data_IF_031649892763
#
_entry.id   IF_031649892763
#
_cell.length_a   1.000
_cell.length_b   1.000
_cell.length_c   1.000
_cell.angle_alpha   90.00
_cell.angle_beta   90.00
_cell.angle_gamma   90.00
#
_symmetry.space_group_name_H-M   'P 1'
#
loop_
_entity.id
_entity.type
_entity.pdbx_description
1 polymer ?
#
# COMPACT_ATOMS: atom_id res chain seq x y z
N UNK A 1 57.41 20.56 -17.34
CA UNK A 1 56.78 20.47 -16.48
C UNK A 1 55.32 20.49 -16.97
N UNK A 2 54.87 20.88 -17.70
CA UNK A 2 53.61 21.47 -18.71
C UNK A 2 52.85 20.06 -18.91
N UNK A 3 53.01 18.95 -19.61
CA UNK A 3 52.32 18.06 -19.81
C UNK A 3 52.19 16.88 -18.73
N UNK A 4 52.85 16.32 -17.61
CA UNK A 4 51.79 16.03 -16.76
C UNK A 4 51.06 15.99 -15.88
N UNK A 5 50.90 17.55 -15.63
CA UNK A 5 49.70 18.54 -15.38
C UNK A 5 48.82 18.49 -16.03
N UNK A 6 49.05 18.14 -17.27
CA UNK A 6 47.74 18.55 -18.29
C UNK A 6 47.55 17.00 -18.28
N UNK A 7 48.06 16.31 -18.07
CA UNK A 7 47.20 14.80 -18.20
C UNK A 7 46.45 14.40 -16.70
N UNK A 8 46.88 14.98 -15.68
CA UNK A 8 46.32 14.81 -14.34
C UNK A 8 45.14 15.68 -14.58
N UNK A 9 45.05 16.61 -14.96
CA UNK A 9 43.84 17.34 -14.60
C UNK A 9 42.87 16.79 -15.81
N UNK A 10 43.34 16.25 -16.78
CA UNK A 10 42.09 15.58 -17.75
C UNK A 10 41.64 14.14 -17.00
N UNK A 11 42.23 13.30 -16.81
CA UNK A 11 42.29 12.39 -15.83
C UNK A 11 41.12 12.57 -14.64
N UNK A 12 41.49 13.69 -13.81
CA UNK A 12 40.66 14.39 -12.80
C UNK A 12 39.28 14.53 -13.08
N UNK A 13 39.32 15.49 -14.94
CA UNK A 13 38.12 16.27 -14.89
C UNK A 13 36.81 15.05 -15.56
N UNK A 14 37.62 13.81 -15.75
CA UNK A 14 37.10 12.38 -16.68
C UNK A 14 36.45 11.96 -15.47
N UNK A 15 36.91 11.71 -14.24
CA UNK A 15 36.29 10.90 -13.54
C UNK A 15 35.37 12.21 -12.43
N UNK A 16 35.01 13.41 -12.65
CA UNK A 16 34.34 14.27 -12.29
C UNK A 16 33.08 14.16 -12.62
N UNK A 17 33.18 14.30 -14.27
CA UNK A 17 32.36 14.17 -15.13
C UNK A 17 31.12 12.47 -15.10
N UNK A 18 32.36 12.27 -15.06
CA UNK A 18 31.72 10.22 -14.62
C UNK A 18 31.26 10.58 -13.63
N UNK A 19 31.28 10.83 -12.75
CA UNK A 19 30.51 11.08 -10.89
C UNK A 19 29.37 11.40 -11.18
N UNK A 20 29.20 12.94 -11.97
CA UNK A 20 28.38 14.08 -11.94
C UNK A 20 27.13 13.32 -12.82
N UNK A 21 27.38 12.36 -13.77
CA UNK A 21 26.55 11.64 -14.90
C UNK A 21 25.68 10.60 -14.04
N UNK A 22 26.78 9.87 -13.16
CA UNK A 22 26.18 8.85 -12.21
C UNK A 22 25.32 9.53 -10.90
N UNK A 23 25.58 10.50 -10.91
CA UNK A 23 24.26 11.11 -9.48
C UNK A 23 23.28 11.67 -10.28
N UNK A 24 23.54 12.50 -11.26
CA UNK A 24 22.20 12.60 -11.79
C UNK A 24 21.65 11.47 -12.77
N UNK A 25 22.08 10.35 -13.08
CA UNK A 25 21.26 9.70 -13.79
C UNK A 25 20.64 8.64 -12.92
N UNK A 26 20.90 8.36 -11.23
CA UNK A 26 20.80 8.38 -9.97
C UNK A 26 19.22 8.91 -9.36
N UNK A 27 19.33 10.21 -9.45
CA UNK A 27 18.51 11.32 -8.91
C UNK A 27 17.49 10.74 -10.03
N UNK A 28 17.73 10.79 -11.20
CA UNK A 28 16.36 11.13 -12.25
C UNK A 28 15.88 9.50 -12.27
N UNK A 29 16.18 8.58 -11.40
CA UNK A 29 15.93 7.03 -11.79
C UNK A 29 15.22 7.18 -10.55
N UNK A 30 15.59 7.53 -9.53
CA UNK A 30 14.61 7.12 -8.03
C UNK A 30 13.10 8.55 -8.24
N UNK A 31 13.59 9.61 -9.11
CA UNK A 31 12.58 10.58 -9.75
C UNK A 31 11.17 9.86 -10.43
N UNK A 32 12.16 9.06 -11.66
CA UNK A 32 11.25 7.85 -12.03
C UNK A 32 10.02 7.32 -11.42
N UNK A 33 10.92 6.78 -10.56
CA UNK A 33 10.26 5.30 -10.09
C UNK A 33 9.23 5.97 -8.75
N UNK A 34 9.43 6.93 -8.34
CA UNK A 34 8.59 7.70 -6.93
C UNK A 34 7.44 8.06 -7.83
N UNK A 35 7.39 8.70 -9.14
CA UNK A 35 6.45 9.28 -10.19
C UNK A 35 5.91 7.56 -10.61
N UNK A 36 6.21 6.56 -11.04
CA UNK A 36 5.47 5.39 -11.51
C UNK A 36 4.92 4.79 -9.76
N UNK A 37 5.84 4.47 -8.55
CA UNK A 37 4.69 4.18 -7.79
C UNK A 37 3.60 4.94 -7.28
N UNK A 38 4.07 6.67 -7.28
CA UNK A 38 2.66 7.35 -7.04
C UNK A 38 1.57 6.68 -8.99
N UNK A 39 1.47 6.95 -9.51
CA UNK A 39 0.65 6.34 -10.66
C UNK A 39 0.07 5.35 -10.47
N UNK A 40 1.08 4.21 -10.18
CA UNK A 40 0.09 2.69 -9.67
C UNK A 40 -0.61 2.75 -8.52
N UNK A 41 -0.36 3.83 -7.35
CA UNK A 41 -1.09 3.84 -6.55
C UNK A 41 -2.61 4.32 -7.04
N UNK A 42 -2.33 5.47 -7.41
CA UNK A 42 -3.26 6.35 -7.98
C UNK A 42 -4.35 5.51 -9.08
N UNK A 43 -4.09 4.74 -9.70
CA UNK A 43 -4.69 3.57 -10.77
C UNK A 43 -5.26 2.63 -9.95
N UNK A 44 -5.00 2.97 -8.61
CA UNK A 44 -5.71 1.27 -7.41
C UNK A 44 -6.70 1.78 -6.20
N UNK A 45 -6.74 2.96 -6.30
CA UNK A 45 -7.49 3.62 -5.36
C UNK A 45 -9.07 3.57 -5.86
N UNK A 46 -9.55 3.72 -7.03
CA UNK A 46 -10.54 3.39 -7.61
C UNK A 46 -10.88 2.26 -7.73
N UNK A 47 -10.04 1.07 -7.34
CA UNK A 47 -10.57 -0.35 -7.71
C UNK A 47 -10.19 -1.19 -5.97
N UNK A 48 -11.06 -2.38 -6.52
CA UNK A 48 -11.55 -3.18 -5.49
C UNK A 48 -11.19 -4.53 -5.48
N UNK A 49 -10.88 -5.69 -4.49
CA UNK A 49 -10.23 -6.89 -5.13
C UNK A 49 -11.28 -7.64 -3.88
N UNK A 50 -11.96 -8.55 -4.48
CA UNK A 50 -12.91 -9.24 -3.80
C UNK A 50 -12.59 -10.92 -4.01
N UNK A 51 -12.07 -11.18 -2.17
CA UNK A 51 -11.66 -12.19 -2.26
C UNK A 51 -12.11 -13.27 -1.95
N UNK A 52 -12.59 -14.85 -1.85
CA UNK A 52 -12.95 -15.71 -1.16
C UNK A 52 -13.97 -16.43 -2.15
N UNK A 53 -13.83 -15.96 -3.60
CA UNK A 53 -14.40 -17.34 -4.32
C UNK A 53 -13.51 -17.35 -5.39
N UNK A 54 -13.37 -19.00 -5.07
CA UNK A 54 -12.53 -19.90 -6.08
C UNK A 54 -13.07 -20.42 -7.59
N UNK A 55 -14.19 -20.30 -7.67
CA UNK A 55 -14.96 -20.43 -9.13
C UNK A 55 -14.31 -20.02 -10.21
N UNK A 56 -13.57 -20.73 -10.85
CA UNK A 56 -12.70 -20.96 -12.54
C UNK A 56 -13.70 -20.43 -12.90
N UNK A 57 -15.30 -19.82 -13.01
CA UNK A 57 -16.54 -19.60 -13.88
C UNK A 57 -16.54 -18.23 -13.81
N UNK A 58 -15.92 -17.52 -13.65
CA UNK A 58 -15.75 -15.95 -12.81
C UNK A 58 -14.11 -15.71 -13.89
N UNK A 59 -13.58 -15.98 -14.72
CA UNK A 59 -12.58 -15.65 -15.76
C UNK A 59 -13.80 -15.61 -16.87
N UNK A 60 -15.31 -15.90 -17.29
CA UNK A 60 -16.36 -15.57 -18.11
C UNK A 60 -16.91 -14.23 -17.54
N UNK A 61 -16.67 -13.13 -18.59
CA UNK A 61 -17.16 -11.62 -18.25
C UNK A 61 -18.60 -11.55 -17.74
N UNK A 62 -19.48 -12.85 -18.63
CA UNK A 62 -20.87 -12.90 -18.31
C UNK A 62 -21.28 -12.97 -16.80
N UNK A 63 -20.86 -14.40 -16.32
CA UNK A 63 -20.95 -15.28 -14.89
C UNK A 63 -20.32 -13.76 -14.04
N UNK A 64 -19.04 -13.44 -14.02
CA UNK A 64 -18.37 -12.21 -13.20
C UNK A 64 -19.30 -11.07 -13.01
N UNK A 65 -20.16 -10.27 -13.96
CA UNK A 65 -20.67 -9.23 -14.55
C UNK A 65 -22.06 -9.82 -13.47
N UNK A 66 -22.46 -10.89 -13.56
CA UNK A 66 -23.61 -11.49 -13.19
C UNK A 66 -23.41 -11.73 -10.86
N UNK A 67 -22.38 -12.31 -10.79
CA UNK A 67 -21.37 -12.45 -9.72
C UNK A 67 -21.57 -11.01 -9.08
N UNK A 68 -21.12 -10.01 -9.59
CA UNK A 68 -21.02 -8.38 -8.94
C UNK A 68 -22.40 -8.07 -8.92
N UNK A 69 -23.39 -8.43 -9.66
CA UNK A 69 -24.26 -7.49 -9.97
C UNK A 69 -25.16 -8.34 -8.25
N UNK A 70 -24.93 -9.60 -8.34
CA UNK A 70 -25.75 -9.77 -6.51
C UNK A 70 -24.65 -9.52 -5.50
N UNK A 71 -23.68 -9.50 -5.49
CA UNK A 71 -22.56 -8.48 -4.98
C UNK A 71 -23.19 -7.01 -4.12
N UNK A 72 -23.85 -6.43 -5.25
CA UNK A 72 -23.97 -4.92 -5.39
C UNK A 72 -25.34 -5.24 -4.47
N UNK A 73 -26.36 -5.69 -5.08
CA UNK A 73 -27.89 -5.97 -4.17
C UNK A 73 -27.54 -6.71 -2.78
N UNK A 74 -26.48 -6.98 -2.55
CA UNK A 74 -26.64 -7.71 -1.59
C UNK A 74 -26.24 -6.44 -0.21
N UNK A 75 -25.20 -5.72 -0.88
CA UNK A 75 -24.35 -4.43 -0.30
C UNK A 75 -25.01 -3.20 -0.72
N UNK A 76 -26.57 -3.07 -1.03
CA UNK A 76 -26.98 -2.16 -1.40
C UNK A 76 -25.85 -1.03 -1.82
N UNK A 77 -25.28 -1.44 -3.01
CA UNK A 77 -24.45 -0.93 -3.90
C UNK A 77 -24.87 -0.75 -5.59
N UNK A 78 -24.66 0.32 -5.79
CA UNK A 78 -25.20 0.57 -7.42
C UNK A 78 -24.45 0.00 -8.75
N UNK A 79 -24.41 -1.15 -8.97
CA UNK A 79 -23.54 -2.09 -10.27
C UNK A 79 -22.98 -1.03 -11.48
N UNK A 80 -23.92 0.33 -11.58
CA UNK A 80 -23.64 1.19 -12.48
C UNK A 80 -22.08 1.91 -12.54
N UNK A 81 -21.83 2.46 -11.14
CA UNK A 81 -20.41 2.09 -10.64
C UNK A 81 -19.43 1.50 -11.45
N UNK A 82 -19.53 -0.10 -11.56
CA UNK A 82 -18.57 -0.87 -11.87
C UNK A 82 -18.38 -0.39 -13.19
N UNK A 83 -16.63 0.32 -13.77
CA UNK A 83 -16.69 0.09 -15.34
C UNK A 83 -15.91 -1.08 -16.21
N UNK A 84 -15.17 -1.91 -14.90
CA UNK A 84 -14.37 -2.63 -15.61
C UNK A 84 -14.23 -3.52 -14.31
N UNK A 85 -14.18 -5.09 -14.84
CA UNK A 85 -13.75 -6.04 -14.02
C UNK A 85 -12.91 -7.07 -14.68
N UNK A 86 -12.02 -7.84 -14.00
CA UNK A 86 -11.17 -8.99 -14.01
C UNK A 86 -11.29 -10.00 -13.40
N UNK A 87 -11.04 -10.95 -13.43
CA UNK A 87 -10.63 -12.59 -12.46
C UNK A 87 -9.13 -12.58 -12.73
N UNK A 88 -8.07 -12.36 -11.36
CA UNK A 88 -7.12 -12.70 -11.50
C UNK A 88 -6.85 -14.02 -10.40
N UNK A 89 -6.19 -15.04 -10.78
CA UNK A 89 -5.85 -16.02 -9.98
C UNK A 89 -7.17 -16.58 -9.01
N UNK A 90 -7.26 -15.55 -8.11
CA UNK A 90 -8.25 -16.19 -6.95
C UNK A 90 -8.97 -15.18 -6.48
N UNK A 91 -9.03 -14.38 -7.32
CA UNK A 91 -9.73 -12.55 -6.82
C UNK A 91 -10.34 -12.11 -7.96
N UNK A 92 -11.68 -11.26 -7.65
CA UNK A 92 -12.01 -10.62 -9.00
C UNK A 92 -11.32 -9.03 -8.14
N UNK A 93 -11.13 -8.26 -9.53
CA UNK A 93 -10.18 -6.76 -9.81
C UNK A 93 -11.88 -6.13 -10.45
N UNK A 94 -12.59 -4.97 -9.67
CA UNK A 94 -13.24 -4.27 -10.60
C UNK A 94 -12.92 -2.60 -10.20
N UNK A 95 -13.04 -2.38 -11.35
CA UNK A 95 -12.20 -1.05 -11.51
C UNK A 95 -13.43 -0.09 -11.16
N UNK A 96 -13.76 0.98 -9.95
CA UNK A 96 -14.90 1.63 -9.91
C UNK A 96 -15.16 3.02 -10.65
N UNK A 97 -15.78 4.16 -10.64
CA UNK A 97 -16.01 5.31 -11.26
C UNK A 97 -15.09 6.22 -10.25
N UNK A 98 -14.48 6.19 -8.92
CA UNK A 98 -13.79 6.50 -7.97
C UNK A 98 -13.58 6.19 -7.07
N UNK A 99 -12.36 6.33 -6.31
CA UNK A 99 -12.16 6.62 -4.79
C UNK A 99 -13.17 6.13 -3.67
N UNK A 100 -13.87 7.46 -3.48
CA UNK A 100 -14.88 7.15 -2.71
C UNK A 100 -15.50 5.83 -2.61
N UNK A 101 -16.40 5.28 -3.89
CA UNK A 101 -17.32 4.30 -3.73
C UNK A 101 -16.13 2.67 -3.98
N UNK A 102 -15.06 2.84 -4.15
CA UNK A 102 -14.52 1.54 -3.82
C UNK A 102 -13.97 1.75 -2.17
N UNK A 103 -14.17 2.65 -1.43
CA UNK A 103 -14.00 2.52 0.01
C UNK A 103 -15.85 2.14 0.36
N UNK A 104 -16.60 2.71 0.03
CA UNK A 104 -17.72 2.71 0.20
C UNK A 104 -18.20 0.90 0.12
N UNK A 105 -17.40 0.26 -0.96
CA UNK A 105 -17.25 -1.13 -1.23
C UNK A 105 -17.20 -1.74 0.43
N UNK A 106 -15.66 -1.53 0.49
CA UNK A 106 -15.11 -1.74 1.60
C UNK A 106 -15.77 -2.08 2.76
N UNK A 107 -16.76 -0.86 3.21
CA UNK A 107 -17.46 -0.23 4.52
C UNK A 107 -18.47 -1.27 4.50
N UNK A 108 -19.24 -1.56 3.72
CA UNK A 108 -20.54 -2.05 3.61
C UNK A 108 -20.31 -3.66 3.56
N UNK A 109 -19.09 -3.96 3.17
CA UNK A 109 -18.87 -5.42 3.23
C UNK A 109 -18.14 -5.73 4.60
N UNK A 110 -17.54 -5.24 5.34
CA UNK A 110 -17.11 -5.44 6.65
C UNK A 110 -18.56 -5.32 7.76
N UNK A 111 -19.58 -4.09 7.27
CA UNK A 111 -20.26 -4.05 7.55
C UNK A 111 -22.06 -5.56 7.82
N UNK A 112 -21.64 -5.99 6.54
CA UNK A 112 -22.53 -6.90 6.07
C UNK A 112 -22.23 -8.44 6.69
N UNK A 113 -20.28 -8.51 6.21
CA UNK A 113 -20.34 -9.93 6.48
C UNK A 113 -20.55 -11.14 5.56
N UNK A 114 -20.62 -10.52 4.33
CA UNK A 114 -21.11 -11.56 2.91
C UNK A 114 -19.98 -12.44 3.39
N UNK A 115 -20.95 -13.58 3.06
CA UNK A 115 -20.67 -15.39 2.72
C UNK A 115 -20.85 -15.27 1.34
N UNK A 116 -20.08 -16.44 0.75
CA UNK A 116 -20.41 -16.99 -0.54
C UNK A 116 -21.71 -17.89 -0.69
N UNK A 117 -22.61 -18.42 0.81
CA UNK A 117 -23.63 -18.85 0.54
C UNK A 117 -24.75 -17.94 0.45
N UNK A 118 -24.56 -16.42 0.43
CA UNK A 118 -25.48 -15.48 -0.21
C UNK A 118 -25.55 -15.10 -1.61
N UNK A 119 -24.09 -15.72 -2.16
CA UNK A 119 -24.20 -15.78 -3.45
C UNK A 119 -24.78 -16.73 -4.28
N UNK A 120 -25.34 -17.99 -3.76
CA UNK A 120 -25.76 -19.01 -3.94
C UNK A 120 -24.55 -19.13 -4.36
N UNK A 121 -23.53 -19.98 -4.16
CA UNK A 121 -22.33 -20.37 -4.18
C UNK A 121 -22.08 -21.51 -2.92
N UNK A 122 -21.96 -23.03 -3.74
CA UNK A 122 -22.21 -24.33 -2.76
C UNK A 122 -20.60 -23.94 -1.45
N UNK A 123 -20.47 -22.92 -1.36
CA UNK A 123 -19.17 -23.05 -0.28
C UNK A 123 -19.19 -22.15 0.43
N UNK A 124 -19.30 -22.34 2.04
CA UNK A 124 -19.60 -21.57 3.14
C UNK A 124 -18.08 -20.68 3.21
N UNK A 125 -17.39 -19.96 2.28
CA UNK A 125 -16.18 -18.95 3.15
C UNK A 125 -17.04 -17.66 2.69
N UNK A 126 -16.30 -16.78 3.97
CA UNK A 126 -16.27 -15.43 3.88
C UNK A 126 -15.58 -14.24 2.55
N UNK A 127 -16.24 -13.84 2.36
CA UNK A 127 -16.13 -12.97 1.09
C UNK A 127 -15.71 -11.73 1.36
N UNK A 128 -14.97 -10.89 1.23
CA UNK A 128 -13.85 -10.12 1.48
C UNK A 128 -13.64 -9.40 0.33
N UNK A 129 -13.51 -7.60 0.88
CA UNK A 129 -13.40 -6.82 -0.31
C UNK A 129 -12.29 -5.79 0.33
N UNK A 130 -11.67 -5.21 -0.20
CA UNK A 130 -10.95 -4.31 0.14
C UNK A 130 -10.24 -3.32 -1.13
N UNK A 131 -9.78 -2.47 -0.82
CA UNK A 131 -9.66 -1.62 -1.95
C UNK A 131 -8.34 -1.81 -2.16
N UNK A 132 -8.21 -1.84 -3.51
CA UNK A 132 -6.89 -2.20 -4.45
C UNK A 132 -5.34 -2.11 -3.86
N UNK A 133 -4.23 -2.23 -4.08
CA UNK A 133 -3.52 -1.92 -3.20
C UNK A 133 -2.07 -2.37 -4.22
N UNK A 134 -0.99 -1.83 -4.01
CA UNK A 134 0.52 -2.41 -4.60
C UNK A 134 1.24 -3.57 -4.09
N UNK A 135 1.53 -4.29 -5.12
CA UNK A 135 2.24 -5.66 -4.29
C UNK A 135 2.88 -4.96 -3.04
N UNK A 136 3.89 -4.17 -2.94
CA UNK A 136 4.97 -3.42 -2.00
C UNK A 136 3.93 -3.08 -0.57
N UNK A 137 2.95 -2.33 -0.85
CA UNK A 137 1.76 -2.54 -0.12
C UNK A 137 1.05 -3.61 0.64
N UNK A 138 0.65 -4.50 0.23
CA UNK A 138 0.06 -5.53 0.48
C UNK A 138 1.48 -6.49 1.12
N UNK A 139 2.79 -6.44 0.60
CA UNK A 139 3.75 -7.39 1.23
C UNK A 139 4.40 -6.97 2.83
N UNK A 140 4.47 -4.96 2.55
CA UNK A 140 4.61 -4.50 3.79
C UNK A 140 3.23 -4.75 4.93
N UNK A 141 1.98 -4.76 4.30
CA UNK A 141 1.00 -5.11 5.32
C UNK A 141 1.17 -6.34 6.01
N UNK A 142 1.55 -7.66 5.27
CA UNK A 142 1.74 -8.82 5.56
C UNK A 142 2.87 -8.52 6.72
N UNK A 143 4.07 -8.18 6.68
CA UNK A 143 5.33 -7.97 7.45
C UNK A 143 5.00 -7.63 8.58
N UNK A 144 4.21 -6.16 8.28
CA UNK A 144 3.47 -5.43 9.35
C UNK A 144 2.65 -6.56 10.74
N UNK A 145 1.69 -6.92 9.92
CA UNK A 145 0.80 -7.99 10.52
C UNK A 145 1.74 -9.19 11.51
N UNK A 146 2.40 -9.88 10.86
CA UNK A 146 2.98 -10.93 11.46
C UNK A 146 4.01 -10.45 12.62
N UNK A 147 4.36 -9.27 12.58
CA UNK A 147 5.26 -8.31 13.41
C UNK A 147 4.72 -7.96 14.76
N UNK A 148 3.48 -7.40 14.58
CA UNK A 148 2.85 -6.36 15.54
C UNK A 148 1.09 -6.91 15.60
N UNK A 149 0.71 -8.16 14.91
CA UNK A 149 -0.50 -8.49 15.25
C UNK A 149 -0.86 -8.81 16.96
N UNK A 150 0.51 -9.25 17.72
CA UNK A 150 -0.08 -9.67 19.05
C UNK A 150 -0.16 -8.69 19.95
N UNK A 151 0.42 -7.19 19.63
CA UNK A 151 0.03 -5.88 19.94
C UNK A 151 -0.99 -4.92 19.91
N UNK A 152 -1.51 -4.87 18.38
CA UNK A 152 -2.01 -3.81 17.91
C UNK A 152 -2.85 -4.66 17.26
N UNK A 153 -4.46 -4.24 17.53
CA UNK A 153 -5.17 -5.40 16.60
C UNK A 153 -6.01 -4.57 15.85
N UNK A 154 -5.95 -3.15 15.30
CA UNK A 154 -6.05 -2.73 14.07
C UNK A 154 -4.89 -2.28 12.97
N UNK A 155 -4.50 -3.46 11.93
CA UNK A 155 -3.35 -3.08 11.42
C UNK A 155 -4.32 -3.16 9.69
N UNK A 156 -4.48 -1.85 8.96
CA UNK A 156 -4.67 -1.66 7.88
C UNK A 156 -3.63 -0.77 6.58
N UNK A 157 -4.24 -1.23 5.30
CA UNK A 157 -3.45 -0.13 4.44
C UNK A 157 -4.27 1.12 4.25
N UNK A 158 -3.18 2.24 4.54
CA UNK A 158 -3.59 3.71 4.36
C UNK A 158 -2.70 4.43 3.13
N UNK A 159 -2.87 5.45 2.93
CA UNK A 159 -2.33 6.32 1.80
C UNK A 159 -1.04 6.07 1.92
N UNK A 160 -0.68 6.35 2.84
CA UNK A 160 0.74 6.81 3.13
C UNK A 160 1.78 5.48 3.97
N UNK A 161 1.18 4.05 3.98
CA UNK A 161 1.95 2.66 3.97
C UNK A 161 0.56 1.73 4.69
N UNK A 162 1.38 1.64 6.26
CA UNK A 162 0.19 0.46 6.94
C UNK A 162 -0.03 0.76 8.32
N UNK A 163 -0.59 1.79 8.31
CA UNK A 163 -1.26 2.20 10.07
C UNK A 163 -1.79 1.27 10.79
N UNK A 164 -1.29 1.43 11.60
CA UNK A 164 -1.18 0.29 13.20
C UNK A 164 -2.29 1.19 14.51
N UNK A 165 -2.98 0.53 14.75
CA UNK A 165 -3.26 1.26 16.43
C UNK A 165 -3.55 -0.09 16.95
N UNK A 166 -3.48 0.32 18.21
CA UNK A 166 -3.41 -0.81 19.19
C UNK A 166 -5.27 -1.10 19.87
N UNK A 167 -5.99 -0.17 19.98
CA UNK A 167 -7.29 0.19 20.19
C UNK A 167 -8.16 0.90 19.29
N UNK A 168 -9.13 1.49 19.83
CA UNK A 168 -10.23 2.58 19.24
C UNK A 168 -9.82 3.73 19.60
N UNK A 169 -8.92 3.79 20.87
CA UNK A 169 -8.38 4.94 21.58
C UNK A 169 -7.42 5.44 21.62
N UNK A 170 -6.13 4.43 20.97
CA UNK A 170 -5.31 4.84 21.41
C UNK A 170 -4.65 5.52 20.11
N UNK A 171 -3.83 5.95 19.77
CA UNK A 171 -2.46 6.59 18.97
C UNK A 171 -2.40 5.76 17.79
N UNK A 172 -2.57 6.24 16.59
CA UNK A 172 -2.43 6.14 15.47
C UNK A 172 -1.02 5.86 14.78
N UNK A 173 0.05 5.50 14.20
CA UNK A 173 0.95 5.06 13.85
C UNK A 173 0.86 4.65 12.34
N UNK A 174 1.75 5.57 11.26
CA UNK A 174 1.80 4.60 9.75
C UNK A 174 3.54 4.29 10.01
N UNK A 175 3.27 2.69 9.40
CA UNK A 175 4.73 1.83 8.95
C UNK A 175 4.81 2.25 7.55
N UNK A 176 6.14 2.68 6.92
CA UNK A 176 6.16 3.21 5.65
C UNK A 176 7.03 2.17 5.12
N UNK A 177 7.99 1.72 6.60
CA UNK A 177 9.06 0.83 5.87
C UNK A 177 9.41 -0.44 7.03
N UNK A 178 10.47 -1.06 7.18
CA UNK A 178 10.92 -2.26 8.03
C UNK A 178 11.19 -1.61 9.32
N UNK A 179 11.93 -0.69 9.18
CA UNK A 179 12.42 0.07 10.73
C UNK A 179 11.58 0.47 11.23
N UNK A 180 10.57 0.96 10.76
CA UNK A 180 9.18 1.40 11.45
C UNK A 180 8.43 0.20 12.39
N UNK A 181 8.74 -1.25 11.82
CA UNK A 181 8.64 -2.20 12.32
C UNK A 181 9.17 -2.25 13.80
N UNK A 182 10.21 -2.37 13.42
CA UNK A 182 10.92 -2.77 14.47
C UNK A 182 11.15 -1.81 15.32
N UNK A 183 11.13 -0.44 15.30
CA UNK A 183 10.83 0.59 16.06
C UNK A 183 9.47 0.06 17.07
N UNK A 184 8.29 0.02 16.33
CA UNK A 184 7.53 0.19 17.45
C UNK A 184 7.24 -1.42 17.87
N UNK A 185 8.15 -2.40 17.85
CA UNK A 185 8.33 -4.21 18.05
C UNK A 185 9.00 -3.79 19.54
N UNK A 186 10.16 -2.74 19.40
CA UNK A 186 10.81 -2.31 20.60
C UNK A 186 10.27 -1.58 21.69
N UNK A 187 9.39 -0.64 21.02
CA UNK A 187 8.55 0.43 21.72
C UNK A 187 7.45 -0.25 22.41
N UNK A 188 7.15 -1.68 22.32
CA UNK A 188 5.44 -2.24 22.82
C UNK A 188 5.57 -2.05 24.12
N UNK A 189 6.17 -1.97 25.34
CA UNK A 189 6.69 -1.79 26.39
C UNK A 189 6.20 -0.18 26.81
N UNK A 190 6.70 0.66 26.45
CA UNK A 190 7.29 1.94 26.64
C UNK A 190 5.86 2.39 27.06
N UNK A 191 4.64 2.37 25.87
CA UNK A 191 3.66 3.26 26.10
C UNK A 191 2.24 2.90 27.01
N UNK A 192 3.02 2.63 27.93
CA UNK A 192 1.97 2.60 29.05
C UNK A 192 1.41 3.44 30.04
N UNK A 193 2.57 4.87 30.18
CA UNK A 193 2.74 5.42 30.73
C UNK A 193 3.09 6.82 30.57
N UNK A 194 2.71 7.53 29.43
CA UNK A 194 3.12 8.93 29.12
C UNK A 194 2.07 9.52 28.17
N UNK A 195 0.86 10.09 28.56
CA UNK A 195 0.42 11.27 27.67
C UNK A 195 0.70 11.95 27.26
N UNK A 196 2.52 12.04 27.33
CA UNK A 196 2.94 13.06 26.89
C UNK A 196 4.35 12.71 26.04
N UNK A 197 3.87 12.70 24.48
CA UNK A 197 4.74 12.71 23.88
C UNK A 197 4.44 13.14 22.40
N UNK A 198 4.28 14.93 21.82
CA UNK A 198 4.36 15.45 20.88
C UNK A 198 4.76 14.79 19.31
N UNK A 199 3.87 14.46 18.88
CA UNK A 199 4.21 14.70 17.50
C UNK A 199 5.67 14.55 16.54
N UNK A 200 5.64 13.21 16.77
CA UNK A 200 6.61 12.39 15.94
C UNK A 200 5.97 11.88 14.56
N UNK A 201 5.98 12.43 13.41
CA UNK A 201 6.41 12.33 12.45
C UNK A 201 7.80 12.22 12.69
N UNK A 202 7.87 10.78 11.72
CA UNK A 202 9.05 10.07 11.45
C UNK A 202 9.26 11.06 9.91
N UNK A 203 10.21 12.19 10.38
CA UNK A 203 10.74 13.02 10.09
C UNK A 203 12.28 12.50 9.18
N UNK A 204 12.59 12.26 7.83
CA UNK A 204 13.78 11.60 7.68
C UNK A 204 14.69 12.15 8.16
N UNK A 205 15.51 11.19 8.87
CA UNK A 205 16.89 11.49 9.53
C UNK A 205 18.09 11.81 8.96
N UNK A 206 17.64 11.44 7.65
CA UNK A 206 18.41 11.64 6.58
C UNK A 206 19.28 13.11 6.25
N UNK A 207 18.34 14.00 6.31
CA UNK A 207 18.65 15.47 5.95
C UNK A 207 19.33 16.27 7.48
N UNK A 208 19.08 15.73 8.60
CA UNK A 208 19.51 16.49 9.63
C UNK A 208 21.23 16.14 10.13
N UNK A 209 21.52 15.04 8.96
CA UNK A 209 23.24 14.64 9.33
C UNK A 209 23.76 15.36 8.08
N UNK A 210 23.68 16.16 7.22
CA UNK A 210 23.31 17.04 6.27
C UNK A 210 24.18 18.58 6.42
N UNK A 211 23.22 18.70 7.54
CA UNK A 211 23.47 19.99 8.29
C UNK A 211 24.45 20.15 9.27
N UNK A 212 24.91 19.07 9.93
CA UNK A 212 26.00 19.11 10.85
C UNK A 212 27.21 19.14 10.05
N UNK A 213 27.80 19.16 9.07
CA UNK A 213 29.35 18.96 8.26
C UNK A 213 29.49 20.50 7.26
N UNK A 214 28.63 21.61 7.90
CA UNK A 214 29.32 22.63 7.23
C UNK A 214 29.29 23.60 8.83
#
# INVERSE_FOLDING_TARGET
MDQFEQLINVSLLKSLIKTQIEENVSDNIKSMSEKLKKLEYDNLTDSVEIYGNHDSRLNNKKIRNYYLKKVCALLDLNFRHVIESSFDKNHIVAKLCDATRAKEWQTKSRERRLKNFNLNINYDGPVKIFVAATAEQKLLLKKTRDALLPFYKYISICKNGVMVRRDEKSRVYIVKNEQNIEYLKANKYYSFNSDNIDNFEFENDSEKMLQNLI
#
